data_IF_847036590168
#
_entry.id   IF_847036590168
#
_cell.length_a   1.000
_cell.length_b   1.000
_cell.length_c   1.000
_cell.angle_alpha   90.00
_cell.angle_beta   90.00
_cell.angle_gamma   90.00
#
_symmetry.space_group_name_H-M   'P 1'
#
loop_
_entity.id
_entity.type
_entity.pdbx_description
1 polymer ?
#
# COMPACT_ATOMS: atom_id res chain seq x y z
N UNK A 1 35.50 12.51 17.70
CA UNK A 1 33.70 12.76 18.39
C UNK A 1 33.55 11.87 17.20
N UNK A 2 32.76 10.28 17.57
CA UNK A 2 32.27 9.75 16.64
C UNK A 2 30.35 10.72 16.52
N UNK A 3 30.05 11.01 15.66
CA UNK A 3 28.77 11.32 15.42
C UNK A 3 27.84 10.45 15.56
N UNK A 4 27.46 9.43 16.52
CA UNK A 4 26.47 8.54 16.14
C UNK A 4 25.12 9.11 16.06
N UNK A 5 24.83 9.22 14.60
CA UNK A 5 23.47 9.32 14.64
C UNK A 5 22.68 8.13 15.32
N UNK A 6 21.43 8.19 16.47
CA UNK A 6 20.52 7.69 17.07
C UNK A 6 20.39 6.39 16.32
N UNK A 7 20.67 5.09 16.97
CA UNK A 7 20.02 4.45 16.34
C UNK A 7 18.54 4.07 15.76
N UNK A 8 17.70 4.75 16.26
CA UNK A 8 16.34 4.92 16.97
C UNK A 8 15.48 5.54 15.03
N UNK A 9 16.44 6.76 15.27
CA UNK A 9 16.22 7.35 14.14
C UNK A 9 16.71 7.06 12.64
N UNK A 10 17.51 6.03 12.69
CA UNK A 10 18.12 5.88 11.06
C UNK A 10 16.86 4.49 11.36
N UNK A 11 16.34 3.20 11.93
CA UNK A 11 15.79 2.44 11.96
C UNK A 11 14.09 3.61 11.46
N UNK A 12 13.68 4.39 12.23
CA UNK A 12 12.51 5.08 11.71
C UNK A 12 12.50 5.78 10.30
N UNK A 13 13.82 6.07 9.78
CA UNK A 13 14.13 6.43 8.74
C UNK A 13 13.85 5.19 7.72
N UNK A 14 14.31 4.22 7.56
CA UNK A 14 14.38 3.23 6.68
C UNK A 14 13.03 2.57 6.30
N UNK A 15 12.71 2.24 7.75
CA UNK A 15 10.95 2.03 7.93
C UNK A 15 9.78 3.20 7.18
N UNK A 16 9.81 4.32 6.94
CA UNK A 16 9.31 5.23 6.21
C UNK A 16 9.42 5.62 4.74
N UNK A 17 10.48 5.77 4.35
CA UNK A 17 11.45 5.26 3.10
C UNK A 17 10.74 3.59 2.50
N UNK A 18 10.92 2.67 3.15
CA UNK A 18 10.81 1.45 2.85
C UNK A 18 8.72 1.44 2.42
N UNK A 19 7.97 1.80 3.77
CA UNK A 19 6.60 2.17 3.21
C UNK A 19 6.17 2.86 1.89
N UNK A 20 6.84 3.94 2.10
CA UNK A 20 6.60 4.94 0.26
C UNK A 20 7.02 4.57 -0.77
N UNK A 21 7.83 3.69 -0.98
CA UNK A 21 8.46 2.41 -2.12
C UNK A 21 6.75 1.78 -1.99
N UNK A 22 6.59 1.14 -0.97
CA UNK A 22 5.19 -0.30 -1.10
C UNK A 22 4.45 0.38 -1.84
N UNK A 23 4.00 1.85 -1.37
CA UNK A 23 3.16 2.57 -1.70
C UNK A 23 2.75 2.64 -2.92
N UNK A 24 4.05 3.33 -3.58
CA UNK A 24 4.25 3.98 -4.71
C UNK A 24 4.53 2.47 -6.04
N UNK A 25 4.97 1.18 -5.68
CA UNK A 25 4.62 0.10 -6.28
C UNK A 25 3.07 -0.36 -6.18
N UNK A 26 2.54 -0.35 -5.13
CA UNK A 26 1.38 -1.29 -5.36
C UNK A 26 0.16 0.11 -6.23
N UNK A 27 0.64 1.37 -5.97
CA UNK A 27 -0.48 2.27 -6.91
C UNK A 27 -0.48 2.07 -8.49
N UNK A 28 1.01 1.35 -8.82
CA UNK A 28 1.40 1.00 -9.84
C UNK A 28 1.42 -0.45 -10.27
N UNK A 29 0.16 -0.91 -9.61
CA UNK A 29 -0.22 -2.61 -9.54
C UNK A 29 1.14 -4.23 -9.61
N UNK A 30 1.97 -3.53 -9.31
CA UNK A 30 3.83 -4.32 -9.26
C UNK A 30 3.46 -5.03 -8.16
N UNK A 31 3.72 -6.32 -8.14
CA UNK A 31 4.18 -7.41 -7.18
C UNK A 31 5.59 -7.25 -6.87
N UNK A 32 6.29 -7.57 -5.68
CA UNK A 32 7.26 -7.00 -4.71
C UNK A 32 8.38 -7.67 -6.30
N UNK A 33 8.24 -9.08 -6.52
CA UNK A 33 8.95 -9.50 -7.48
C UNK A 33 8.86 -8.82 -9.09
N UNK A 34 8.41 -8.24 -9.22
CA UNK A 34 8.03 -7.35 -10.86
C UNK A 34 8.60 -5.66 -10.61
N UNK A 35 8.72 -5.26 -9.06
CA UNK A 35 9.71 -4.35 -9.00
C UNK A 35 11.21 -4.94 -9.02
N UNK A 36 11.66 -5.74 -8.23
CA UNK A 36 12.52 -6.59 -8.12
C UNK A 36 13.33 -6.92 -9.62
N UNK A 37 12.45 -7.50 -10.30
CA UNK A 37 13.01 -8.04 -11.85
C UNK A 37 13.48 -6.75 -12.55
N UNK A 38 12.89 -5.52 -12.55
CA UNK A 38 13.19 -4.38 -12.91
C UNK A 38 14.24 -3.84 -12.57
N UNK A 39 14.42 -3.53 -11.30
CA UNK A 39 15.55 -2.82 -10.53
C UNK A 39 17.21 -4.00 -10.65
N UNK A 40 16.61 -5.09 -11.19
CA UNK A 40 17.98 -6.30 -11.37
C UNK A 40 18.40 -6.95 -9.62
N UNK A 41 17.47 -7.13 -9.08
CA UNK A 41 17.49 -7.43 -7.44
C UNK A 41 16.89 -8.30 -7.07
N UNK A 42 17.20 -9.17 -6.22
CA UNK A 42 16.30 -10.47 -5.33
C UNK A 42 14.89 -9.61 -4.95
N UNK A 43 13.61 -10.62 -5.56
CA UNK A 43 12.85 -9.87 -4.38
C UNK A 43 12.78 -9.61 -2.77
N UNK A 44 13.51 -11.14 -1.77
CA UNK A 44 13.61 -11.05 -0.97
C UNK A 44 14.55 -9.18 -0.55
N UNK A 45 15.33 -8.64 -1.16
CA UNK A 45 15.84 -7.84 -1.18
C UNK A 45 14.74 -6.60 -1.02
N UNK A 46 13.77 -6.50 -1.95
CA UNK A 46 12.65 -5.59 -2.14
C UNK A 46 11.86 -5.81 -0.37
N UNK A 47 11.78 -6.57 -0.31
CA UNK A 47 10.75 -7.12 1.08
C UNK A 47 11.56 -6.42 2.31
N UNK A 48 12.76 -6.92 2.11
CA UNK A 48 13.34 -6.21 3.58
C UNK A 48 13.84 -4.77 3.32
N UNK A 49 13.92 -4.12 2.03
CA UNK A 49 13.66 -2.74 1.65
C UNK A 49 12.36 -2.26 2.53
N UNK A 50 11.34 -2.42 1.69
CA UNK A 50 10.09 -1.95 2.31
C UNK A 50 9.45 -2.31 3.53
N UNK A 51 9.93 -3.45 4.42
CA UNK A 51 9.96 -3.49 5.86
C UNK A 51 10.88 -2.62 6.73
N UNK A 52 12.16 -1.68 5.77
CA UNK A 52 12.55 -0.96 6.71
C UNK A 52 13.84 -1.60 7.55
N UNK A 53 13.92 -3.13 6.87
CA UNK A 53 15.25 -3.76 7.65
C UNK A 53 16.46 -3.42 7.49
N UNK A 54 16.91 -3.11 6.03
CA UNK A 54 18.21 -2.49 5.69
C UNK A 54 17.84 -1.17 5.16
N UNK A 55 19.15 -0.89 4.96
CA UNK A 55 19.27 0.43 3.92
C UNK A 55 19.66 0.39 2.58
N UNK A 56 18.86 0.92 1.97
CA UNK A 56 18.81 1.30 0.15
C UNK A 56 20.00 2.62 -0.43
N UNK A 57 20.51 2.08 -1.25
CA UNK A 57 22.11 2.89 -1.43
C UNK A 57 21.30 3.81 -2.47
N UNK A 58 21.90 5.00 -2.31
CA UNK A 58 21.20 6.04 -3.08
C UNK A 58 20.85 5.81 -4.64
N UNK A 59 22.08 4.86 -5.61
CA UNK A 59 21.57 4.88 -6.79
C UNK A 59 20.76 3.94 -6.79
N UNK A 60 20.65 2.64 -5.69
CA UNK A 60 19.39 1.60 -5.92
C UNK A 60 18.49 2.53 -6.03
N UNK A 61 17.83 3.42 -4.99
CA UNK A 61 16.66 4.02 -4.23
C UNK A 61 16.01 5.17 -5.85
N UNK A 62 17.49 5.26 -6.46
CA UNK A 62 17.08 6.27 -7.91
C UNK A 62 16.40 5.10 -8.83
N UNK A 63 17.00 4.26 -9.09
CA UNK A 63 16.77 3.09 -10.05
C UNK A 63 14.83 3.03 -9.37
N UNK A 64 14.67 2.53 -8.11
CA UNK A 64 13.29 2.03 -7.88
C UNK A 64 12.20 3.53 -8.29
N UNK A 65 12.76 4.84 -7.81
CA UNK A 65 12.30 6.08 -7.83
C UNK A 65 11.44 6.09 -9.64
N UNK A 66 12.72 6.15 -10.45
CA UNK A 66 12.54 5.75 -12.07
C UNK A 66 11.79 5.17 -12.16
N UNK A 67 11.84 3.64 -11.68
CA UNK A 67 10.61 2.75 -12.47
C UNK A 67 9.01 2.77 -11.59
N UNK A 68 9.15 3.23 -10.39
CA UNK A 68 8.01 3.77 -9.62
C UNK A 68 7.35 5.39 -10.55
N UNK A 69 7.99 5.42 -11.25
CA UNK A 69 7.72 6.94 -12.01
C UNK A 69 7.44 8.47 -10.84
N UNK A 70 8.63 8.10 -9.49
CA UNK A 70 8.20 9.10 -8.73
C UNK A 70 9.97 10.17 -8.36
N UNK A 71 9.27 10.94 -7.72
CA UNK A 71 10.84 11.23 -7.21
C UNK A 71 11.37 10.51 -5.62
N UNK A 72 12.63 10.65 -5.56
CA UNK A 72 13.46 10.61 -4.53
C UNK A 72 12.86 11.09 -3.48
N UNK A 73 12.79 12.49 -3.40
CA UNK A 73 12.42 13.46 -2.46
C UNK A 73 10.95 12.91 -1.85
N UNK A 74 10.18 12.49 -2.99
CA UNK A 74 8.43 11.94 -2.41
C UNK A 74 8.80 10.88 -1.67
N UNK A 75 9.80 9.73 -2.17
CA UNK A 75 9.78 8.53 -0.85
C UNK A 75 10.63 9.03 0.39
N UNK A 76 11.44 10.03 0.36
CA UNK A 76 11.92 10.55 1.38
C UNK A 76 10.92 11.42 2.39
N UNK A 77 10.35 12.37 2.08
CA UNK A 77 9.56 12.51 2.35
C UNK A 77 8.05 12.99 2.74
N UNK A 78 7.32 12.00 2.26
CA UNK A 78 5.85 11.47 1.74
C UNK A 78 5.33 11.26 3.37
N UNK A 79 4.28 12.18 3.59
CA UNK A 79 3.23 11.53 4.93
C UNK A 79 2.11 11.00 4.17
N UNK A 80 1.82 10.74 3.16
CA UNK A 80 0.74 9.73 2.43
C UNK A 80 1.02 8.25 3.07
N UNK A 81 0.75 7.75 4.30
CA UNK A 81 0.70 6.46 4.47
C UNK A 81 -0.41 5.64 3.80
N UNK A 82 0.35 4.67 3.03
CA UNK A 82 -1.14 3.05 3.10
C UNK A 82 -1.64 3.21 4.41
N UNK A 83 -2.46 2.53 4.17
CA UNK A 83 -3.65 1.58 5.57
C UNK A 83 -2.35 0.66 5.48
N UNK A 84 -2.80 0.14 7.08
CA UNK A 84 -1.85 -0.58 7.18
C UNK A 84 -3.36 -1.46 7.99
N UNK A 85 -3.30 -2.80 6.74
CA UNK A 85 -3.81 -4.05 6.54
C UNK A 85 -3.91 -4.32 5.49
N UNK A 86 -3.75 -5.51 5.27
CA UNK A 86 -4.55 -6.44 4.03
C UNK A 86 -6.00 -6.56 4.21
N UNK A 87 -7.00 -5.85 5.02
CA UNK A 87 -8.16 -5.64 4.74
C UNK A 87 -8.08 -4.00 4.15
N UNK A 88 -7.74 -4.48 2.93
CA UNK A 88 -7.99 -3.00 1.76
C UNK A 88 -8.64 -2.93 1.19
N UNK A 89 -8.79 -2.18 0.02
CA UNK A 89 -10.14 -1.11 -0.66
C UNK A 89 -10.77 -2.85 -1.22
N UNK A 90 -10.63 -3.87 -1.06
CA UNK A 90 -11.44 -5.17 -1.42
C UNK A 90 -12.19 -5.18 -0.66
N UNK A 91 -12.18 -5.43 0.81
CA UNK A 91 -12.94 -5.54 1.97
C UNK A 91 -14.21 -4.39 2.26
N UNK A 92 -13.45 -3.03 1.77
CA UNK A 92 -14.28 -2.26 1.87
C UNK A 92 -15.46 -2.30 0.41
N UNK A 93 -15.30 -2.61 -0.48
CA UNK A 93 -15.71 -2.74 -1.96
C UNK A 93 -16.68 -3.92 -1.41
N UNK A 94 -16.23 -4.71 -0.90
CA UNK A 94 -17.00 -6.19 -0.88
C UNK A 94 -18.24 -5.80 0.73
N UNK A 95 -17.84 -5.20 1.71
CA UNK A 95 -18.98 -4.91 2.47
C UNK A 95 -19.68 -3.81 2.12
N UNK A 96 -19.02 -2.87 0.87
CA UNK A 96 -20.46 -2.07 -0.18
C UNK A 96 -21.27 -2.55 -0.93
N UNK A 97 -20.68 -3.80 -1.35
CA UNK A 97 -21.61 -4.67 -2.42
C UNK A 97 -22.98 -5.01 -1.42
N UNK A 98 -22.39 -6.16 -0.24
CA UNK A 98 -23.16 -7.06 0.18
C UNK A 98 -24.34 -5.76 1.17
N UNK A 99 -24.04 -4.49 1.22
CA UNK A 99 -24.84 -3.53 1.54
C UNK A 99 -25.67 -2.79 1.10
N UNK A 100 -25.43 -3.34 -0.59
CA UNK A 100 -26.38 -3.11 -1.62
C UNK A 100 -27.81 -4.12 -2.34
N UNK A 101 -27.17 -5.14 -1.76
CA UNK A 101 -28.07 -6.59 -1.55
C UNK A 101 -28.75 -7.09 -0.75
N UNK A 102 -28.09 -6.39 0.55
CA UNK A 102 -29.37 -6.44 1.47
C UNK A 102 -30.36 -4.83 1.38
N UNK A 103 -29.65 -4.16 0.60
CA UNK A 103 -31.03 -3.02 0.41
C UNK A 103 -32.16 -3.40 -1.03
N UNK A 104 -31.64 -3.89 -1.73
CA UNK A 104 -32.36 -4.59 -2.57
C UNK A 104 -33.77 -5.58 -1.97
N UNK A 105 -32.92 -6.53 -1.63
CA UNK A 105 -34.31 -7.11 -0.82
C UNK A 105 -35.23 -7.07 0.38
N UNK A 106 -34.62 -5.42 1.28
CA UNK A 106 -35.57 -5.00 1.94
C UNK A 106 -36.81 -4.08 1.50
N UNK A 107 -36.18 -3.35 -0.42
CA UNK A 107 -37.53 -2.91 -1.11
C UNK A 107 -37.92 -3.69 -1.50
N UNK A 108 -37.98 -5.28 -2.03
CA UNK A 108 -38.45 -6.09 -2.71
C UNK A 108 -39.63 -6.58 -1.59
N UNK A 109 -39.30 -7.07 -0.20
CA UNK A 109 -40.10 -6.99 0.63
C UNK A 109 -41.18 -6.60 1.11
N UNK A 110 -40.99 -5.17 0.75
CA UNK A 110 -42.05 -3.79 0.98
C UNK A 110 -43.35 -3.69 0.16
N UNK A 111 -43.05 -4.44 -1.53
CA UNK A 111 -43.55 -4.55 -2.08
C UNK A 111 -45.21 -5.40 -2.57
N UNK A 112 -44.84 -6.52 -1.83
CA UNK A 112 -45.61 -7.52 -1.78
C UNK A 112 -46.63 -7.51 -0.59
N UNK A 113 -46.84 -6.67 0.26
CA UNK A 113 -48.09 -6.07 1.32
C UNK A 113 -48.68 -5.20 0.98
N UNK A 114 -49.17 -4.86 -0.06
CA UNK A 114 -50.52 -3.78 -0.51
C UNK A 114 -50.86 -4.18 -1.59
N UNK A 115 -52.44 -5.16 -0.76
CA UNK A 115 -53.42 -5.70 -1.78
C UNK A 115 -53.65 -7.08 -1.66
N UNK A 116 -54.55 -7.57 -0.90
CA UNK A 116 -56.20 -7.71 -0.80
C UNK A 116 -56.66 -6.86 0.31
N UNK A 117 -57.56 -6.22 0.54
CA UNK A 117 -58.70 -6.36 0.85
C UNK A 117 -60.14 -6.79 0.20
N UNK A 118 -60.79 -7.92 0.77
CA UNK A 118 -62.53 -7.83 0.03
C UNK A 118 -62.39 -9.12 -0.75
#
# INVERSE_FOLDING_TARGET
>A
MPSTRNIDDIHTRNTTIGVNIRYARLLKNMSESDLAHQVGVNSCYIQKCEAGQIEIPPPLLQDIANILGVTVSSIAHTTKRAPASNKSYLSKALDAVNQLENFIETKQGKLVKVGTPT
#
